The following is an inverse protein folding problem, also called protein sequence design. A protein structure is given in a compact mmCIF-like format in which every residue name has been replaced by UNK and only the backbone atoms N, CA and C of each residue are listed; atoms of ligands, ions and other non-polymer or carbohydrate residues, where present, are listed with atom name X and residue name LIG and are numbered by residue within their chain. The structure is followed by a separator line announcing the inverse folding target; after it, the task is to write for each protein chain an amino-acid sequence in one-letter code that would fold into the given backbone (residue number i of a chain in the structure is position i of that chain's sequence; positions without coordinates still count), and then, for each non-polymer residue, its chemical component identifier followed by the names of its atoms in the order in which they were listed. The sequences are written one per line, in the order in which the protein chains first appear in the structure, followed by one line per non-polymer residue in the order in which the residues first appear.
data_IF_142863929389
#
_entry.id   IF_142863929389
#
_cell.length_a   1.000
_cell.length_b   1.000
_cell.length_c   1.000
_cell.angle_alpha   90.00
_cell.angle_beta   90.00
_cell.angle_gamma   90.00
#
_symmetry.space_group_name_H-M   'P 1'
#
loop_
_entity.id
_entity.type
_entity.pdbx_description
1 polymer ?
#
# COMPACT_ATOMS: atom_id res chain seq x y z
N UNK A 1 9.98 -10.36 -40.97
CA UNK A 1 9.93 -9.35 -40.63
C UNK A 1 10.54 -9.47 -39.29
N UNK A 2 11.41 -9.17 -39.11
CA UNK A 2 12.16 -9.10 -37.84
C UNK A 2 13.23 -7.64 -37.21
N UNK A 3 12.47 -6.82 -36.85
CA UNK A 3 12.51 -5.42 -36.68
C UNK A 3 11.71 -4.39 -35.90
N UNK A 4 10.95 -4.15 -35.31
CA UNK A 4 10.24 -3.74 -34.25
C UNK A 4 10.90 -3.30 -33.42
N UNK A 5 12.09 -2.50 -33.49
CA UNK A 5 13.28 -2.51 -32.35
C UNK A 5 12.48 -1.98 -30.61
N UNK A 6 13.28 -2.54 -29.65
CA UNK A 6 13.06 -3.12 -28.37
C UNK A 6 12.56 -0.73 -27.73
N UNK A 7 12.33 -0.25 -28.29
CA UNK A 7 12.36 1.23 -27.75
C UNK A 7 11.07 1.90 -27.96
N UNK A 8 9.79 1.11 -27.94
CA UNK A 8 8.45 1.69 -28.34
C UNK A 8 7.62 1.01 -27.50
N UNK A 9 7.91 0.01 -26.76
CA UNK A 9 7.19 -0.45 -25.79
C UNK A 9 6.96 0.00 -24.25
N UNK A 10 5.91 0.00 -24.04
CA UNK A 10 5.35 0.50 -22.28
C UNK A 10 5.96 -0.23 -21.61
N UNK A 11 5.09 -1.33 -22.01
CA UNK A 11 5.36 -3.25 -21.09
C UNK A 11 6.14 -3.70 -21.71
N UNK A 12 6.90 -4.80 -21.23
CA UNK A 12 7.82 -5.84 -21.53
C UNK A 12 7.70 -6.90 -20.68
N UNK A 13 6.74 -7.97 -20.64
CA UNK A 13 7.04 -9.19 -19.78
C UNK A 13 8.37 -10.11 -21.07
N UNK A 14 9.03 -10.92 -20.15
CA UNK A 14 9.79 -11.82 -20.62
C UNK A 14 10.23 -13.36 -19.93
N UNK A 15 9.84 -13.93 -20.88
CA UNK A 15 9.43 -15.43 -20.57
C UNK A 15 8.88 -15.23 -18.66
N UNK A 16 8.13 -14.91 -18.52
CA UNK A 16 7.53 -14.56 -16.86
C UNK A 16 6.62 -16.00 -16.36
N UNK A 17 7.53 -16.34 -15.26
CA UNK A 17 6.39 -17.59 -14.75
C UNK A 17 6.56 -17.04 -13.20
N UNK A 18 5.18 -17.73 -12.64
CA UNK A 18 4.77 -17.23 -11.49
C UNK A 18 3.88 -18.59 -10.83
N UNK A 19 4.45 -18.53 -10.14
CA UNK A 19 3.81 -19.76 -9.01
C UNK A 19 3.08 -18.94 -7.94
N UNK A 20 1.83 -20.07 -7.25
CA UNK A 20 1.28 -19.69 -6.33
C UNK A 20 0.96 -20.76 -5.87
N UNK A 21 1.68 -21.14 -4.51
CA UNK A 21 1.90 -22.19 -3.46
C UNK A 21 2.51 -23.34 -4.68
N UNK A 22 1.89 -24.41 -4.40
CA UNK A 22 2.57 -25.52 -5.81
C UNK A 22 1.78 -25.61 -6.63
N UNK A 23 1.21 -24.56 -7.04
CA UNK A 23 0.85 -24.20 -8.54
C UNK A 23 1.38 -23.24 -9.59
N UNK A 24 1.94 -23.61 -10.46
CA UNK A 24 2.15 -22.37 -11.75
C UNK A 24 1.12 -22.50 -12.33
N UNK A 25 0.85 -20.84 -12.13
CA UNK A 25 0.23 -19.78 -12.81
C UNK A 25 -0.15 -19.40 -13.90
N UNK A 26 1.26 -18.89 -14.14
CA UNK A 26 1.75 -18.18 -15.60
C UNK A 26 3.14 -18.97 -15.78
N UNK A 27 3.22 -19.43 -16.93
CA UNK A 27 4.73 -20.61 -17.81
C UNK A 27 5.12 -19.65 -18.89
N UNK A 28 6.08 -19.18 -18.61
CA UNK A 28 6.55 -18.52 -20.07
C UNK A 28 6.01 -17.70 -20.78
N UNK A 29 5.52 -16.64 -19.89
CA UNK A 29 4.43 -15.89 -20.79
C UNK A 29 5.77 -14.67 -21.07
N UNK A 30 5.44 -14.29 -22.60
CA UNK A 30 6.07 -13.15 -23.12
C UNK A 30 4.80 -12.02 -24.10
N UNK A 31 4.93 -10.94 -23.23
CA UNK A 31 3.98 -9.83 -23.50
C UNK A 31 4.35 -8.71 -24.11
N UNK A 32 4.61 -7.84 -24.86
CA UNK A 32 4.64 -6.48 -25.56
C UNK A 32 3.74 -5.54 -25.54
N UNK A 33 3.40 -5.00 -24.85
CA UNK A 33 2.70 -3.99 -25.39
C UNK A 33 2.87 -2.32 -25.68
N UNK A 34 2.61 -1.78 -26.67
CA UNK A 34 3.00 -0.50 -27.10
C UNK A 34 1.99 0.60 -26.86
N UNK A 35 2.33 1.82 -27.31
CA UNK A 35 1.62 2.88 -26.83
C UNK A 35 0.24 3.18 -27.77
N UNK A 36 -1.12 2.98 -26.60
CA UNK A 36 -2.21 3.09 -27.36
C UNK A 36 -2.63 1.86 -27.87
N UNK A 37 -2.10 0.88 -27.06
CA UNK A 37 -3.00 -0.28 -27.30
C UNK A 37 -3.05 -0.63 -25.38
N UNK A 38 -4.88 -1.28 -26.09
CA UNK A 38 -5.26 -2.15 -25.01
C UNK A 38 -5.55 -3.23 -24.97
N UNK A 39 -5.21 -3.71 -23.78
CA UNK A 39 -5.57 -5.43 -24.17
C UNK A 39 -6.70 -6.12 -22.73
N UNK A 40 -7.24 -6.91 -22.90
CA UNK A 40 -8.42 -7.24 -22.97
C UNK A 40 -7.90 -8.79 -22.25
N UNK A 41 -7.88 -9.18 -21.32
CA UNK A 41 -7.67 -10.21 -21.12
C UNK A 41 -9.15 -10.83 -20.36
N UNK A 42 -9.32 -12.31 -21.75
CA UNK A 42 -10.87 -12.68 -21.03
C UNK A 42 -10.75 -13.97 -21.06
N UNK A 43 -11.04 -14.84 -20.14
CA UNK A 43 -11.28 -16.64 -19.76
C UNK A 43 -11.83 -16.50 -18.59
N UNK A 44 -11.71 -17.80 -18.15
CA UNK A 44 -12.63 -18.11 -16.98
C UNK A 44 -11.90 -17.38 -15.81
N UNK A 45 -12.74 -17.70 -14.26
CA UNK A 45 -11.99 -17.59 -13.06
C UNK A 45 -11.08 -18.57 -12.99
N UNK A 46 -9.86 -17.87 -12.50
CA UNK A 46 -8.48 -19.19 -12.12
C UNK A 46 -6.93 -19.24 -13.08
N UNK A 47 -7.43 -18.50 -14.28
CA UNK A 47 -6.36 -18.66 -15.65
C UNK A 47 -5.60 -17.49 -15.56
N UNK A 48 -5.58 -17.23 -13.99
CA UNK A 48 -4.43 -16.07 -14.00
C UNK A 48 -4.37 -14.54 -14.66
N UNK A 49 -5.68 -13.82 -15.40
CA UNK A 49 -5.52 -12.65 -15.51
C UNK A 49 -5.14 -11.72 -14.85
N UNK A 50 -5.64 -11.76 -13.54
CA UNK A 50 -5.17 -11.10 -12.57
C UNK A 50 -3.89 -11.02 -11.68
N UNK A 51 -3.52 -12.63 -11.77
CA UNK A 51 -1.83 -12.91 -11.86
C UNK A 51 -1.12 -12.49 -13.06
N UNK A 52 -1.86 -12.06 -14.26
CA UNK A 52 -0.71 -11.20 -15.38
C UNK A 52 -0.92 -9.73 -14.79
N UNK A 53 -1.66 -9.02 -14.30
CA UNK A 53 -1.65 -7.70 -13.80
C UNK A 53 -0.52 -7.47 -12.59
N UNK A 54 -0.96 -8.58 -11.58
CA UNK A 54 0.14 -8.28 -10.47
C UNK A 54 1.67 -8.37 -10.94
N UNK A 55 2.03 -9.52 -11.73
CA UNK A 55 3.15 -9.50 -12.23
C UNK A 55 3.82 -8.48 -12.59
N UNK A 56 2.80 -8.15 -14.17
CA UNK A 56 2.94 -6.92 -14.74
C UNK A 56 3.24 -5.46 -13.80
N UNK A 57 2.25 -5.45 -12.55
CA UNK A 57 2.86 -4.00 -12.03
C UNK A 57 3.85 -4.58 -10.66
N UNK A 58 4.73 -5.47 -10.98
CA UNK A 58 5.60 -6.08 -10.14
C UNK A 58 5.33 -6.58 -8.37
N UNK A 59 4.12 -6.48 -8.40
CA UNK A 59 3.24 -7.09 -6.70
C UNK A 59 3.76 -8.36 -6.69
N UNK A 60 3.73 -9.30 -7.28
CA UNK A 60 4.48 -10.81 -6.94
C UNK A 60 5.92 -11.14 -8.02
N UNK A 61 7.02 -11.70 -6.90
CA UNK A 61 7.93 -12.88 -7.07
C UNK A 61 7.70 -13.16 -8.25
N UNK A 62 8.34 -13.30 -9.14
CA UNK A 62 8.42 -14.05 -10.31
C UNK A 62 9.85 -15.23 -10.14
N UNK A 63 9.29 -16.30 -10.67
CA UNK A 63 9.91 -17.80 -10.64
C UNK A 63 10.91 -17.66 -11.68
N UNK A 64 10.40 -17.43 -12.61
CA UNK A 64 11.91 -17.21 -14.16
C UNK A 64 11.31 -15.89 -14.43
N UNK A 65 11.93 -15.12 -15.07
CA UNK A 65 12.08 -14.22 -16.49
C UNK A 65 11.76 -12.73 -15.19
N UNK A 66 11.75 -11.53 -16.53
CA UNK A 66 11.88 -10.25 -16.34
C UNK A 66 10.44 -9.62 -16.61
N UNK A 67 10.12 -8.30 -15.93
CA UNK A 67 9.18 -7.04 -16.43
C UNK A 67 10.04 -5.57 -16.53
N UNK A 68 9.67 -5.68 -17.65
CA UNK A 68 10.27 -3.83 -18.30
C UNK A 68 9.15 -2.83 -18.36
N UNK A 69 9.28 -1.99 -17.50
CA UNK A 69 8.19 -0.49 -17.50
C UNK A 69 9.02 0.43 -18.67
N UNK A 70 8.64 0.69 -19.71
CA UNK A 70 9.42 1.94 -20.51
C UNK A 70 11.21 1.54 -20.71
N UNK A 71 11.50 -0.02 -21.29
CA UNK A 71 12.80 -0.16 -21.15
C UNK A 71 13.48 -0.62 -20.08
N UNK A 72 12.97 0.18 -18.81
CA UNK A 72 13.81 0.00 -17.34
C UNK A 72 13.53 -1.45 -16.29
N UNK A 73 14.33 -2.06 -16.11
CA UNK A 73 13.55 -3.40 -14.99
C UNK A 73 12.84 -3.10 -14.20
N UNK A 74 12.13 -3.74 -13.97
CA UNK A 74 11.25 -3.42 -12.50
C UNK A 74 11.08 -4.66 -11.80
N UNK A 75 11.44 -5.94 -12.26
CA UNK A 75 11.57 -6.96 -11.48
C UNK A 75 11.94 -7.87 -12.47
N UNK A 76 13.16 -9.03 -11.87
CA UNK A 76 13.28 -10.00 -12.12
C UNK A 76 12.81 -10.95 -11.05
N UNK A 77 13.71 -12.75 -11.56
CA UNK A 77 13.62 -13.66 -10.67
C UNK A 77 14.24 -13.58 -9.50
N UNK A 78 15.40 -12.99 -9.21
CA UNK A 78 16.06 -12.84 -7.77
C UNK A 78 15.08 -11.48 -7.14
N UNK A 79 14.23 -10.98 -7.86
CA UNK A 79 13.71 -10.11 -7.24
C UNK A 79 14.03 -8.46 -6.84
N UNK A 80 15.22 -8.74 -7.70
CA UNK A 80 15.91 -7.31 -8.35
C UNK A 80 15.21 -6.47 -9.39
N UNK A 81 15.14 -4.92 -8.98
CA UNK A 81 14.27 -4.32 -9.90
C UNK A 81 14.97 -2.98 -9.15
N UNK A 82 14.22 -1.48 -10.01
CA UNK A 82 13.86 -0.50 -9.97
C UNK A 82 12.89 0.13 -9.44
N UNK A 83 12.69 1.34 -8.72
CA UNK A 83 11.24 2.21 -8.84
C UNK A 83 11.01 1.85 -10.75
N UNK A 84 9.09 1.57 -10.42
CA UNK A 84 8.76 2.37 -11.45
C UNK A 84 9.42 3.71 -12.46
N UNK A 85 9.89 3.65 -13.77
CA UNK A 85 10.34 5.26 -14.41
C UNK A 85 9.24 6.13 -14.19
N UNK A 86 8.30 5.78 -14.68
CA UNK A 86 7.01 6.82 -14.16
C UNK A 86 5.68 6.08 -13.17
N UNK A 87 4.86 7.11 -12.68
CA UNK A 87 4.28 6.57 -12.02
C UNK A 87 2.98 5.82 -13.13
N UNK A 88 2.29 5.24 -13.01
CA UNK A 88 1.25 4.57 -13.90
C UNK A 88 0.26 4.35 -12.83
N UNK A 89 -1.26 3.60 -13.61
CA UNK A 89 -2.10 3.99 -12.95
C UNK A 89 -2.71 2.27 -12.71
N UNK A 90 -3.45 1.81 -11.20
CA UNK A 90 -3.30 0.67 -10.69
C UNK A 90 -4.92 0.55 -10.14
N UNK A 91 -5.83 -0.41 -10.35
CA UNK A 91 -7.12 -1.02 -9.82
C UNK A 91 -6.57 -2.36 -9.47
N UNK A 92 -6.70 -3.01 -8.67
CA UNK A 92 -6.63 -4.41 -8.12
C UNK A 92 -8.01 -4.62 -7.99
N UNK A 93 -8.59 -6.26 -7.83
CA UNK A 93 -9.67 -6.94 -7.38
C UNK A 93 -10.27 -6.05 -5.65
N UNK A 94 -8.97 -5.92 -5.11
CA UNK A 94 -9.74 -5.01 -4.16
C UNK A 94 -9.32 -3.59 -4.12
N UNK A 95 -10.18 -3.05 -3.72
CA UNK A 95 -10.69 -1.59 -3.90
C UNK A 95 -9.50 -1.01 -3.58
N UNK A 96 -8.47 -1.20 -2.42
CA UNK A 96 -7.66 -0.71 -2.12
C UNK A 96 -7.49 0.86 -1.14
N UNK A 97 -9.07 1.47 -1.38
CA UNK A 97 -9.11 2.70 -0.98
C UNK A 97 -9.07 2.87 0.88
N UNK A 98 -8.55 4.00 1.72
CA UNK A 98 -8.58 4.14 2.52
C UNK A 98 -9.69 4.84 3.33
N UNK A 99 -11.04 4.08 3.98
CA UNK A 99 -11.90 4.25 4.72
C UNK A 99 -11.82 5.54 5.56
N UNK A 100 -10.47 5.89 6.10
CA UNK A 100 -10.54 6.85 7.17
C UNK A 100 -9.95 8.35 6.04
N UNK A 101 -10.06 8.16 4.53
CA UNK A 101 -9.61 9.03 3.95
C UNK A 101 -11.29 9.74 3.25
N UNK A 102 -11.42 11.12 2.67
CA UNK A 102 -12.78 11.26 1.89
C UNK A 102 -12.14 11.19 0.61
N UNK A 103 -13.27 11.10 0.17
CA UNK A 103 -12.58 10.58 -1.57
C UNK A 103 -11.66 11.72 -2.08
N UNK A 104 -11.67 13.22 -1.92
CA UNK A 104 -10.88 14.34 -2.53
C UNK A 104 -9.64 13.90 -1.90
N UNK A 105 -9.16 13.35 -0.48
CA UNK A 105 -8.33 13.37 0.06
C UNK A 105 -7.42 11.88 -0.51
N UNK A 106 -8.21 11.27 -0.67
CA UNK A 106 -7.84 9.59 -1.71
C UNK A 106 -7.49 9.90 -3.22
N UNK A 107 -7.66 10.73 -3.85
CA UNK A 107 -7.64 11.16 -5.18
C UNK A 107 -6.41 12.21 -5.45
N UNK A 108 -6.21 13.00 -4.07
CA UNK A 108 -5.21 13.99 -4.44
C UNK A 108 -4.01 13.11 -4.14
N UNK A 109 -3.98 12.34 -2.67
CA UNK A 109 -2.83 11.46 -2.93
C UNK A 109 -2.31 10.33 -3.56
N UNK A 110 -3.33 10.04 -4.92
CA UNK A 110 -3.02 9.42 -6.40
C UNK A 110 -2.67 10.08 -7.29
N UNK A 111 -2.82 11.35 -7.00
CA UNK A 111 -2.15 12.28 -8.16
C UNK A 111 -1.07 12.75 -7.61
N UNK A 112 -0.40 12.87 -6.16
CA UNK A 112 0.59 13.60 -5.87
C UNK A 112 2.08 12.69 -6.20
N UNK A 113 1.78 11.15 -6.41
CA UNK A 113 2.60 10.42 -6.83
C UNK A 113 2.99 11.06 -8.51
N UNK A 114 1.98 10.98 -9.24
CA UNK A 114 2.15 12.14 -10.66
C UNK A 114 2.99 12.84 -10.58
N UNK A 115 3.01 13.84 -9.67
CA UNK A 115 3.87 15.18 -9.78
C UNK A 115 2.53 16.04 -10.19
N UNK A 116 1.37 15.86 -10.34
CA UNK A 116 0.49 17.36 -10.41
C UNK A 116 -0.98 16.70 -10.00
N UNK A 117 -1.62 18.05 -10.25
CA UNK A 117 -2.92 17.66 -9.65
C UNK A 117 -3.87 18.28 -10.81
N UNK A 118 -5.11 17.64 -11.18
CA UNK A 118 -6.27 18.05 -12.06
C UNK A 118 -6.98 18.65 -11.00
N UNK A 119 -8.47 19.15 -11.73
CA UNK A 119 -9.57 19.64 -11.08
C UNK A 119 -10.55 17.90 -11.22
N UNK A 120 -10.90 17.58 -10.05
CA UNK A 120 -11.59 16.27 -10.02
C UNK A 120 -13.07 16.25 -10.48
N UNK A 121 -14.03 17.53 -10.20
CA UNK A 121 -15.12 17.11 -10.22
C UNK A 121 -15.98 16.58 -11.61
N UNK A 122 -15.18 17.33 -12.47
CA UNK A 122 -15.65 16.78 -13.87
C UNK A 122 -15.78 15.19 -14.23
N UNK A 123 -14.49 14.43 -13.36
CA UNK A 123 -14.48 13.26 -13.44
C UNK A 123 -15.31 12.61 -12.03
N UNK A 124 -15.76 13.12 -11.53
CA UNK A 124 -16.68 12.75 -10.19
C UNK A 124 -18.04 12.60 -10.10
N UNK A 125 -18.27 14.09 -11.27
CA UNK A 125 -19.74 14.19 -12.17
C UNK A 125 -20.25 13.06 -13.02
N UNK A 126 -19.29 12.48 -13.72
CA UNK A 126 -19.26 11.47 -14.52
C UNK A 126 -19.64 9.82 -14.10
N UNK A 127 -19.08 9.78 -12.57
CA UNK A 127 -19.25 9.02 -12.02
C UNK A 127 -20.45 8.69 -11.03
N UNK A 128 -20.88 9.90 -10.73
CA UNK A 128 -22.07 10.57 -9.92
C UNK A 128 -21.74 10.09 -8.53
N UNK A 129 -20.32 10.86 -8.11
CA UNK A 129 -19.86 10.85 -6.89
C UNK A 129 -19.59 12.46 -6.64
N UNK A 130 -19.91 13.36 -7.62
CA UNK A 130 -19.83 15.06 -7.08
C UNK A 130 -19.86 15.17 -5.74
N UNK A 131 -20.93 14.77 -5.32
CA UNK A 131 -22.06 15.54 -4.67
C UNK A 131 -21.46 14.69 -2.83
N UNK A 132 -21.10 13.79 -3.26
CA UNK A 132 -20.36 13.10 -2.37
C UNK A 132 -18.06 12.75 -2.10
N UNK A 133 -17.90 14.09 -2.55
CA UNK A 133 -16.54 14.37 -2.71
C UNK A 133 -15.76 14.47 -1.41
N UNK A 134 -16.89 14.85 -0.20
CA UNK A 134 -16.32 15.12 1.05
C UNK A 134 -16.77 14.12 1.78
N UNK A 135 -17.38 13.12 1.67
CA UNK A 135 -17.42 11.87 2.91
C UNK A 135 -16.37 11.12 2.68
N UNK A 136 -16.06 10.72 3.84
CA UNK A 136 -15.55 9.43 4.39
C UNK A 136 -15.60 8.01 3.32
N UNK A 137 -14.49 7.40 2.59
CA UNK A 137 -14.17 6.48 2.29
C UNK A 137 -15.24 5.52 2.71
N UNK A 138 -15.21 4.96 4.16
CA UNK A 138 -15.70 4.23 5.06
C UNK A 138 -17.75 4.51 4.95
N UNK A 139 -18.26 5.33 4.13
CA UNK A 139 -19.53 5.34 4.63
C UNK A 139 -19.85 5.27 2.92
N UNK A 140 -18.88 4.84 2.38
CA UNK A 140 -19.44 5.22 0.93
C UNK A 140 -20.13 3.12 0.99
N UNK A 141 -21.11 3.03 -0.42
CA UNK A 141 -21.74 1.60 -0.56
C UNK A 141 -20.51 0.96 -1.59
N UNK A 142 -20.26 0.06 -1.15
CA UNK A 142 -19.14 -1.30 -2.03
C UNK A 142 -19.45 -0.33 -3.86
N UNK A 143 -20.01 -0.18 -4.49
CA UNK A 143 -20.46 -0.13 -5.31
C UNK A 143 -19.66 1.48 -5.91
N UNK A 144 -20.15 2.13 -4.22
CA UNK A 144 -19.42 3.48 -4.80
C UNK A 144 -17.64 3.64 -4.34
N UNK A 145 -17.65 2.85 -3.55
CA UNK A 145 -15.97 2.81 -3.18
C UNK A 145 -15.05 2.10 -4.62
N UNK A 146 -15.79 1.07 -5.25
CA UNK A 146 -15.12 0.95 -6.57
C UNK A 146 -15.25 1.45 -7.15
N UNK A 147 -16.15 2.71 -7.76
CA UNK A 147 -16.05 3.97 -8.52
C UNK A 147 -14.68 4.82 -7.81
N UNK A 148 -14.42 5.04 -6.30
CA UNK A 148 -13.68 5.36 -6.72
C UNK A 148 -12.26 5.09 -6.51
N UNK A 149 -11.75 3.69 -6.17
CA UNK A 149 -10.84 2.48 -6.55
C UNK A 149 -10.87 2.93 -8.14
N UNK A 150 -11.44 2.50 -9.13
CA UNK A 150 -11.26 2.51 -10.75
C UNK A 150 -11.20 4.05 -11.13
N UNK A 151 -11.93 5.30 -10.34
CA UNK A 151 -11.52 6.53 -10.94
C UNK A 151 -9.61 6.56 -10.46
N UNK A 152 -9.29 6.68 -9.51
CA UNK A 152 -7.77 6.59 -8.48
C UNK A 152 -6.60 5.67 -9.60
N UNK A 153 -7.04 4.73 -10.03
CA UNK A 153 -6.99 4.22 -11.29
C UNK A 153 -6.27 4.40 -12.23
N UNK A 154 -7.23 5.25 -13.03
CA UNK A 154 -7.37 5.86 -14.28
C UNK A 154 -6.60 7.43 -13.96
N UNK A 155 -6.59 7.77 -13.05
CA UNK A 155 -6.20 9.42 -13.02
C UNK A 155 -4.70 9.60 -13.53
N UNK A 156 -3.53 8.84 -13.18
CA UNK A 156 -2.30 8.76 -13.95
C UNK A 156 -2.27 9.16 -15.11
N UNK A 157 -3.09 8.95 -15.96
CA UNK A 157 -3.53 8.68 -17.08
C UNK A 157 -4.06 10.22 -17.68
N UNK A 158 -4.92 10.60 -17.03
CA UNK A 158 -5.81 11.69 -16.79
C UNK A 158 -4.42 13.10 -16.97
N UNK A 159 -3.82 12.80 -15.95
CA UNK A 159 -2.97 13.88 -15.41
C UNK A 159 -1.60 13.98 -16.94
N UNK A 160 -1.07 12.92 -17.01
CA UNK A 160 0.12 12.59 -17.64
C UNK A 160 0.30 13.01 -19.38
N UNK A 161 0.84 14.18 -19.85
CA UNK A 161 1.00 14.46 -21.30
C UNK A 161 1.72 13.18 -22.24
N UNK A 162 2.01 12.44 -21.10
CA UNK A 162 3.34 11.25 -21.72
C UNK A 162 2.37 9.76 -21.83
N UNK A 163 2.88 9.04 -22.69
CA UNK A 163 2.03 7.86 -22.34
C UNK A 163 2.30 7.04 -20.85
N UNK A 164 1.56 6.33 -20.42
CA UNK A 164 1.24 5.37 -19.49
C UNK A 164 0.74 4.20 -19.57
N UNK A 165 1.19 3.10 -19.02
CA UNK A 165 0.62 2.01 -18.24
C UNK A 165 -0.46 2.17 -16.85
N UNK A 166 -1.52 1.54 -17.86
CA UNK A 166 -2.55 1.64 -16.68
C UNK A 166 -3.13 0.07 -16.30
N UNK A 167 -3.43 -0.30 -15.13
CA UNK A 167 -4.07 -1.63 -15.11
C UNK A 167 -5.11 -1.70 -14.18
N UNK A 168 -5.97 -2.22 -14.70
CA UNK A 168 -7.38 -2.39 -14.48
C UNK A 168 -7.87 -3.74 -13.79
N UNK A 169 -7.86 -4.63 -12.87
CA UNK A 169 -8.67 -5.99 -12.69
C UNK A 169 -9.77 -5.90 -12.32
N UNK A 170 -10.22 -6.31 -12.94
CA UNK A 170 -12.06 -6.37 -13.02
C UNK A 170 -12.52 -5.49 -12.52
N UNK A 171 -12.25 -4.33 -13.19
CA UNK A 171 -12.57 -2.64 -12.92
C UNK A 171 -14.34 -2.76 -12.88
N UNK A 172 -14.85 -3.67 -13.51
CA UNK A 172 -16.35 -3.27 -13.48
C UNK A 172 -17.05 -4.00 -12.68
N UNK A 173 -16.34 -4.68 -11.42
CA UNK A 173 -17.06 -5.44 -10.66
C UNK A 173 -17.84 -4.27 -9.75
N UNK A 174 -19.42 -4.96 -9.76
CA UNK A 174 -20.15 -3.45 -8.73
C UNK A 174 -20.27 -2.28 -9.24
N UNK A 175 -19.81 -2.34 -10.50
CA UNK A 175 -20.28 -0.96 -11.04
C UNK A 175 -21.84 -0.92 -11.49
N UNK A 176 -22.64 0.01 -11.71
CA UNK A 176 -23.97 0.37 -12.52
C UNK A 176 -23.49 0.46 -14.07
N UNK A 177 -24.17 0.76 -15.14
CA UNK A 177 -24.44 0.67 -16.37
C UNK A 177 -23.61 1.75 -16.62
N UNK A 178 -24.44 2.76 -16.18
CA UNK A 178 -23.70 4.62 -16.57
C UNK A 178 -22.36 4.62 -15.77
N UNK A 179 -21.52 3.96 -15.24
CA UNK A 179 -20.49 3.89 -14.95
C UNK A 179 -19.61 3.11 -15.49
N UNK A 180 -20.36 2.13 -15.91
CA UNK A 180 -19.41 1.33 -16.65
C UNK A 180 -19.14 1.57 -18.25
N UNK A 181 -20.18 2.53 -18.92
CA UNK A 181 -20.14 3.17 -19.88
C UNK A 181 -18.93 4.21 -19.61
N UNK A 182 -19.61 5.34 -18.72
CA UNK A 182 -18.23 6.78 -18.55
C UNK A 182 -16.50 5.94 -18.52
N UNK A 183 -16.32 4.35 -17.87
CA UNK A 183 -15.22 4.00 -18.05
C UNK A 183 -14.46 3.59 -19.51
N UNK A 184 -15.48 2.91 -20.13
CA UNK A 184 -15.09 2.61 -21.65
C UNK A 184 -15.16 3.76 -22.32
N UNK A 185 -15.52 5.08 -22.21
CA UNK A 185 -15.74 6.53 -23.04
C UNK A 185 -13.74 7.16 -22.08
N UNK A 186 -13.63 6.74 -21.16
CA UNK A 186 -12.13 6.75 -20.12
C UNK A 186 -10.77 6.08 -20.52
N UNK A 187 -11.58 4.71 -21.28
CA UNK A 187 -10.26 3.98 -21.52
C UNK A 187 -10.19 4.33 -22.97
N UNK A 188 -11.12 4.77 -24.06
CA UNK A 188 -10.62 5.03 -25.61
C UNK A 188 -10.16 6.65 -25.21
N UNK A 189 -10.65 7.31 -24.65
CA UNK A 189 -9.90 9.02 -24.39
C UNK A 189 -8.39 8.26 -23.83
N UNK A 190 -8.04 7.91 -23.18
CA UNK A 190 -7.02 7.63 -22.55
C UNK A 190 -5.87 6.96 -23.67
N UNK A 191 -6.40 5.60 -24.04
CA UNK A 191 -6.04 5.41 -25.61
C UNK A 191 -5.53 6.34 -26.23
N UNK A 192 -5.91 7.05 -26.73
CA UNK A 192 -6.30 8.07 -27.78
C UNK A 192 -4.97 9.43 -27.31
N UNK A 193 -5.13 9.12 -26.45
CA UNK A 193 -3.63 10.30 -25.58
C UNK A 193 -2.31 9.16 -25.51
N UNK A 194 -2.44 7.84 -26.04
CA UNK A 194 -1.39 7.30 -26.11
C UNK A 194 -0.74 6.47 -24.94
N UNK A 195 -1.66 6.28 -24.33
CA UNK A 195 -1.59 5.07 -22.76
C UNK A 195 -2.22 3.95 -23.71
N UNK A 196 -0.83 3.09 -22.67
CA UNK A 196 -1.58 1.20 -22.74
C UNK A 196 -2.18 0.92 -21.59
N UNK A 197 -3.43 0.07 -21.60
CA UNK A 197 -4.38 -0.24 -20.95
C UNK A 197 -4.32 -1.71 -20.51
N UNK A 198 -4.16 -2.47 -19.56
CA UNK A 198 -4.29 -3.82 -19.62
C UNK A 198 -5.69 -4.24 -18.51
N UNK A 199 -6.20 -4.66 -19.29
CA UNK A 199 -7.95 -4.77 -18.16
C UNK A 199 -8.31 -6.64 -18.20
N UNK A 200 -8.35 -6.74 -17.42
CA UNK A 200 -9.02 -8.25 -16.83
C UNK A 200 -10.38 -7.93 -16.61
N UNK A 201 -11.52 -8.46 -17.62
CA UNK A 201 -12.87 -8.14 -17.29
C UNK A 201 -13.78 -9.40 -18.08
N UNK A 202 -14.54 -9.68 -17.50
CA UNK A 202 -15.39 -11.06 -17.74
C UNK A 202 -16.95 -10.26 -18.85
N UNK A 203 -16.48 -8.64 -18.77
CA UNK A 203 -17.57 -8.31 -19.36
C UNK A 203 -17.36 -7.99 -20.94
N UNK A 204 -17.76 -8.49 -22.11
CA UNK A 204 -18.08 -8.24 -23.07
C UNK A 204 -18.28 -6.89 -23.89
N UNK A 205 -18.67 -5.89 -22.93
CA UNK A 205 -18.77 -4.85 -23.31
C UNK A 205 -17.25 -4.04 -23.48
N UNK A 206 -16.15 -4.10 -22.97
CA UNK A 206 -14.98 -4.17 -23.01
C UNK A 206 -14.01 -4.23 -24.19
N UNK A 207 -14.92 -5.10 -24.89
CA UNK A 207 -14.56 -5.89 -26.24
C UNK A 207 -14.11 -4.14 -26.81
N UNK A 208 -15.21 -3.56 -27.17
CA UNK A 208 -15.42 -2.12 -27.56
C UNK A 208 -13.95 -0.98 -27.58
N UNK A 209 -13.59 -1.10 -26.52
CA UNK A 209 -12.41 -0.01 -26.16
C UNK A 209 -11.40 -1.10 -26.46
N UNK A 210 -10.84 -2.52 -26.54
CA UNK A 210 -9.82 -3.23 -26.64
C UNK A 210 -9.25 -3.13 -27.97
N UNK A 211 -8.07 -2.97 -27.92
CA UNK A 211 -7.55 -2.84 -29.56
C UNK A 211 -6.77 -4.53 -29.53
N UNK A 212 -6.81 -5.38 -28.35
CA UNK A 212 -5.70 -6.58 -28.78
C UNK A 212 -6.85 -7.30 -27.56
N UNK A 213 -7.00 -8.64 -27.83
CA UNK A 213 -7.95 -9.73 -26.86
C UNK A 213 -6.10 -10.85 -26.72
N UNK A 214 -6.06 -11.08 -25.16
CA UNK A 214 -5.21 -12.28 -24.83
C UNK A 214 -6.38 -13.58 -24.76
N UNK A 215 -5.89 -14.38 -24.73
CA UNK A 215 -6.40 -15.78 -24.26
C UNK A 215 -5.22 -16.80 -24.33
N UNK A 216 -5.54 -17.93 -23.97
CA UNK A 216 -4.82 -19.42 -23.59
C UNK A 216 -3.75 -19.32 -24.91
N UNK A 217 -4.54 -18.88 -26.25
CA UNK A 217 -3.83 -19.25 -27.56
C UNK A 217 -2.78 -18.52 -27.73
N UNK A 218 -2.83 -17.22 -26.80
CA UNK A 218 -2.37 -15.86 -27.18
C UNK A 218 -2.73 -14.17 -27.43
N UNK A 219 -2.14 -13.65 -27.91
CA UNK A 219 -2.76 -12.34 -28.07
C UNK A 219 -3.09 -12.08 -29.52
N UNK A 220 -4.64 -12.23 -30.15
CA UNK A 220 -5.47 -11.37 -31.27
C UNK A 220 -5.57 -9.91 -31.09
N UNK A 221 -5.65 -9.64 -32.22
CA UNK A 221 -5.70 -7.78 -32.50
C UNK A 221 -7.61 -8.06 -33.30
N UNK A 222 -8.07 -7.29 -32.31
CA UNK A 222 -9.06 -7.10 -32.13
C UNK A 222 -9.64 -6.33 -33.52
N UNK A 223 -10.12 -6.61 -34.86
CA UNK A 223 -10.42 -5.49 -35.69
C UNK A 223 -11.58 -4.36 -35.20
N UNK A 224 -11.24 -3.37 -34.65
CA UNK A 224 -12.41 -2.24 -34.29
C UNK A 224 -13.05 -1.61 -36.04
N UNK A 225 -14.54 -1.48 -35.71
CA UNK A 225 -14.57 -0.53 -36.36
C UNK A 225 -14.15 1.14 -35.90
N UNK A 226 -14.03 1.97 -36.52
CA UNK A 226 -13.43 3.37 -36.33
C UNK A 226 -14.39 4.02 -35.08
N UNK A 227 -14.17 3.91 -34.22
CA UNK A 227 -14.22 4.38 -33.33
C UNK A 227 -14.63 6.25 -32.65
N UNK A 228 -15.55 6.79 -32.98
CA UNK A 228 -15.16 8.45 -32.98
C UNK A 228 -14.31 8.74 -31.68
N UNK A 229 -13.84 10.11 -32.26
CA UNK A 229 -12.37 10.58 -31.40
C UNK A 229 -13.43 11.12 -30.60
N UNK A 230 -12.93 10.64 -29.08
CA UNK A 230 -13.52 11.56 -27.59
C UNK A 230 -12.77 12.57 -27.30
N UNK A 231 -13.07 14.06 -27.71
CA UNK A 231 -12.24 15.53 -27.48
C UNK A 231 -13.09 15.38 -25.96
N UNK A 232 -12.31 16.04 -25.24
CA UNK A 232 -12.77 16.45 -23.60
C UNK A 232 -11.71 17.42 -23.69
N UNK A 233 -12.07 18.79 -23.15
CA UNK A 233 -11.26 20.00 -22.68
C UNK A 233 -10.35 19.62 -21.75
N UNK A 234 -9.07 19.78 -22.01
CA UNK A 234 -7.62 19.88 -20.90
C UNK A 234 -7.98 20.20 -19.44
N UNK A 235 -7.72 19.43 -18.30
CA UNK A 235 -8.32 19.84 -17.02
C UNK A 235 -6.82 20.80 -16.84
N UNK A 236 -7.22 22.18 -16.15
CA UNK A 236 -6.02 22.82 -15.96
C UNK A 236 -5.14 22.02 -14.49
N UNK A 237 -3.69 22.18 -14.60
CA UNK A 237 -2.91 21.17 -13.47
C UNK A 237 -2.73 22.32 -12.68
N UNK A 238 -2.48 21.84 -11.57
CA UNK A 238 -1.57 22.63 -10.28
C UNK A 238 -0.45 21.49 -10.02
N UNK A 239 0.38 22.05 -9.58
CA UNK A 239 1.62 21.35 -8.82
C UNK A 239 1.09 20.63 -7.80
N UNK A 240 1.49 19.65 -7.59
CA UNK A 240 1.24 18.45 -6.35
C UNK A 240 2.11 18.63 -5.57
N UNK A 241 2.02 18.73 -4.29
CA UNK A 241 2.36 18.12 -2.70
C UNK A 241 3.09 17.44 -2.71
N UNK A 242 4.02 16.74 -3.73
CA UNK A 242 4.42 15.37 -3.72
C UNK A 242 4.81 14.28 -2.99
N UNK A 243 4.96 13.40 -3.21
CA UNK A 243 5.34 12.00 -2.16
C UNK A 243 5.57 12.62 -0.92
N UNK A 244 6.50 13.06 -0.42
CA UNK A 244 6.50 13.15 1.11
C UNK A 244 5.55 14.05 1.82
N UNK A 245 4.92 15.18 1.20
CA UNK A 245 3.28 15.63 1.96
C UNK A 245 2.26 14.25 1.78
N UNK A 246 2.54 13.45 0.78
CA UNK A 246 1.23 12.40 1.31
C UNK A 246 2.04 11.65 2.29
N UNK A 247 3.04 10.95 2.56
CA UNK A 247 3.41 10.30 3.28
C UNK A 247 3.32 10.89 5.10
N UNK A 248 3.29 12.14 4.83
CA UNK A 248 3.03 12.62 6.20
C UNK A 248 1.50 13.07 6.51
N UNK A 249 0.67 13.39 5.30
CA UNK A 249 -0.99 13.40 4.88
C UNK A 249 -1.48 11.94 5.75
N UNK A 250 -0.90 10.66 5.32
CA UNK A 250 -1.10 9.19 5.53
C UNK A 250 -0.92 9.18 7.25
N UNK A 251 0.32 9.39 7.28
CA UNK A 251 1.36 9.29 8.87
C UNK A 251 0.06 10.35 9.79
N UNK A 252 -0.09 11.49 9.80
CA UNK A 252 -1.01 12.51 10.56
C UNK A 252 -2.37 12.18 10.53
N UNK A 253 -2.82 11.59 9.92
CA UNK A 253 -4.64 11.26 9.35
C UNK A 253 -4.93 10.56 10.79
N UNK A 254 -6.31 11.22 11.21
CA UNK A 254 -6.97 10.97 12.60
C UNK A 254 -6.97 9.43 12.70
N UNK A 255 -7.12 8.63 11.94
CA UNK A 255 -7.22 7.45 12.20
C UNK A 255 -6.24 6.61 12.61
N UNK A 256 -5.07 7.17 12.12
CA UNK A 256 -3.47 6.79 12.29
C UNK A 256 -3.32 7.04 13.77
N UNK A 257 -3.26 8.51 13.73
CA UNK A 257 -3.63 8.94 15.09
C UNK A 257 -4.14 8.31 16.56
N UNK A 258 -5.82 7.66 16.28
CA UNK A 258 -6.57 6.59 17.15
C UNK A 258 -5.75 5.76 17.34
N UNK A 259 -5.27 4.89 16.39
CA UNK A 259 -4.46 3.49 15.84
C UNK A 259 -3.10 3.83 16.59
N UNK A 260 -2.31 4.63 16.96
CA UNK A 260 -1.22 4.96 17.68
C UNK A 260 -1.86 5.75 19.24
N UNK A 261 -3.07 5.81 19.42
CA UNK A 261 -3.24 6.11 21.11
C UNK A 261 -3.33 4.20 21.28
N UNK A 262 -3.90 3.57 20.88
CA UNK A 262 -3.59 1.88 21.59
C UNK A 262 -2.32 1.31 22.21
N UNK A 263 -0.77 2.11 21.14
CA UNK A 263 0.05 2.36 21.78
C UNK A 263 0.43 2.46 23.25
N UNK A 264 -0.29 4.27 22.94
CA UNK A 264 0.04 4.51 24.75
C UNK A 264 -1.35 3.99 25.36
N UNK A 265 -2.19 3.45 24.96
CA UNK A 265 -2.80 2.66 26.26
C UNK A 265 -2.05 1.65 26.61
N UNK A 266 -1.62 1.02 25.94
CA UNK A 266 -1.04 -0.39 26.56
C UNK A 266 0.53 0.32 27.25
N UNK A 267 0.92 0.75 26.97
CA UNK A 267 2.05 1.42 27.73
C UNK A 267 1.65 2.24 29.19
N UNK A 268 0.63 2.69 29.32
CA UNK A 268 -0.05 3.49 30.46
C UNK A 268 -0.58 2.10 31.50
N UNK A 269 -2.05 1.37 30.49
CA UNK A 269 -2.24 0.46 31.53
C UNK A 269 -0.90 -0.62 32.18
N UNK A 270 0.08 -0.82 31.55
CA UNK A 270 1.79 -1.63 31.99
C UNK A 270 1.84 -0.70 33.29
N UNK A 271 2.19 0.67 32.94
CA UNK A 271 2.49 1.55 34.08
C UNK A 271 1.78 1.32 35.34
N UNK A 272 0.40 1.50 34.89
CA UNK A 272 -0.55 1.59 36.34
C UNK A 272 -0.35 -0.06 36.99
N UNK A 273 -0.68 -0.77 35.78
CA UNK A 273 -0.09 -2.58 36.82
C UNK A 273 1.12 -2.22 37.46
N UNK A 274 1.61 -1.79 37.24
CA UNK A 274 3.41 -2.16 38.03
C UNK A 274 3.44 -1.41 38.87
N UNK A 275 2.68 -0.02 38.77
CA UNK A 275 2.53 1.25 39.83
C UNK A 275 1.68 0.52 41.02
N UNK A 276 0.52 -0.04 40.96
CA UNK A 276 -0.36 -0.87 41.74
C UNK A 276 0.28 -1.97 42.26
N UNK A 277 1.09 -2.62 41.66
CA UNK A 277 1.43 -4.17 42.46
C UNK A 277 2.68 -3.79 43.26
N UNK A 278 3.74 -2.95 42.97
CA UNK A 278 4.39 -2.05 43.76
C UNK A 278 4.09 -1.88 45.09
N UNK A 279 3.33 -0.72 45.16
CA UNK A 279 2.25 -0.31 46.38
C UNK A 279 1.52 -1.54 47.31
N UNK A 280 0.72 -2.58 46.43
CA UNK A 280 0.37 -3.46 47.11
C UNK A 280 1.47 -4.40 47.99
N UNK A 281 2.47 -4.97 47.01
CA UNK A 281 3.54 -5.83 47.55
C UNK A 281 4.56 -5.16 48.56
N UNK A 282 4.70 -4.09 48.71
CA UNK A 282 5.00 -3.05 49.62
C UNK A 282 6.77 -3.61 49.08
N UNK A 283 7.27 -4.20 48.28
CA UNK A 283 8.43 -4.97 47.78
C UNK A 283 9.65 -3.78 48.17
N UNK A 284 10.31 -3.95 48.41
CA UNK A 284 11.65 -3.07 48.23
C UNK A 284 12.20 -3.54 46.88
N UNK A 285 12.08 -2.81 46.11
CA UNK A 285 12.49 -3.04 44.67
C UNK A 285 14.00 -2.64 44.58
N UNK A 286 15.20 -3.69 44.29
CA UNK A 286 16.23 -3.75 44.01
C UNK A 286 16.45 -2.85 42.58
N UNK A 287 17.94 -2.54 42.22
CA UNK A 287 17.78 -1.74 40.98
C UNK A 287 17.37 -2.65 39.77
N UNK A 288 17.80 -3.84 39.66
CA UNK A 288 17.26 -5.02 38.24
C UNK A 288 15.78 -4.40 38.48
N UNK A 289 14.85 -4.53 39.62
CA UNK A 289 13.51 -4.25 39.58
C UNK A 289 13.02 -2.67 39.38
N UNK A 290 13.79 -1.53 39.30
CA UNK A 290 13.94 -0.55 38.89
C UNK A 290 13.78 -0.38 36.92
N UNK A 291 15.04 -1.00 37.12
CA UNK A 291 14.90 -0.81 35.63
C UNK A 291 14.07 -1.74 34.43
N UNK A 292 13.67 -2.55 35.27
CA UNK A 292 12.42 -3.55 34.27
C UNK A 292 11.54 -2.64 34.16
N UNK A 293 10.75 -1.94 35.67
CA UNK A 293 9.90 -0.89 35.78
C UNK A 293 9.75 0.32 34.78
N UNK A 294 11.16 0.67 34.55
CA UNK A 294 11.20 2.34 34.07
C UNK A 294 10.78 2.03 32.65
N UNK A 295 11.31 0.33 31.77
CA UNK A 295 11.26 0.72 30.90
C UNK A 295 9.91 -0.53 29.89
N UNK A 296 9.43 -1.03 31.09
CA UNK A 296 8.29 -1.77 30.67
C UNK A 296 7.51 -0.96 29.97
N UNK A 297 6.87 -0.09 30.26
CA UNK A 297 5.49 1.00 29.52
C UNK A 297 6.29 1.00 28.63
N UNK A 298 7.32 1.58 28.15
CA UNK A 298 7.99 1.66 26.73
C UNK A 298 7.76 0.54 25.76
N UNK A 299 8.40 -0.71 26.43
CA UNK A 299 8.51 -2.19 25.91
C UNK A 299 6.71 -2.17 25.29
N UNK A 300 6.31 -2.59 26.28
CA UNK A 300 4.71 -2.76 25.79
C UNK A 300 3.99 -1.80 24.82
N UNK A 301 4.43 -0.73 25.04
CA UNK A 301 3.94 0.13 23.62
C UNK A 301 4.21 0.10 22.66
N UNK A 302 5.52 -0.23 22.71
CA UNK A 302 6.26 -0.81 21.41
C UNK A 302 5.51 -2.36 20.88
N UNK A 303 5.40 -3.04 21.41
CA UNK A 303 4.72 -4.29 21.45
C UNK A 303 3.34 -4.49 20.76
N UNK A 304 2.70 -3.32 20.64
CA UNK A 304 1.58 -3.52 19.77
C UNK A 304 1.99 -2.50 18.36
N UNK A 305 3.05 -2.91 17.91
CA UNK A 305 3.16 -2.46 16.58
C UNK A 305 3.13 -1.45 15.91
N UNK A 306 3.49 -1.42 14.56
CA UNK A 306 3.28 -0.16 13.84
C UNK A 306 1.67 -0.11 13.03
N UNK A 307 0.91 0.82 13.92
CA UNK A 307 -0.25 0.66 13.37
C UNK A 307 -0.75 1.41 11.70
N UNK A 308 0.42 1.65 10.96
CA UNK A 308 0.40 1.85 9.78
C UNK A 308 0.15 0.67 9.05
N UNK A 309 0.86 -0.37 9.38
CA UNK A 309 1.03 -1.48 8.29
C UNK A 309 -0.18 -2.36 8.77
N UNK A 310 -1.03 -2.34 9.44
CA UNK A 310 -1.82 -2.78 10.16
C UNK A 310 -3.46 -1.92 9.38
N UNK A 311 -3.26 -0.58 9.36
CA UNK A 311 -4.02 -0.01 8.70
C UNK A 311 -4.47 0.05 7.30
N UNK A 312 -3.37 -0.11 6.50
CA UNK A 312 -3.10 -0.16 5.26
C UNK A 312 -3.01 -1.94 4.68
N UNK A 313 -3.11 -3.13 5.71
CA UNK A 313 -3.60 -4.12 5.42
C UNK A 313 -5.29 -4.32 5.74
N UNK A 314 -6.19 -3.80 6.59
CA UNK A 314 -7.25 -3.49 6.47
C UNK A 314 -8.38 -2.77 5.55
N UNK A 315 -7.48 -1.90 4.87
CA UNK A 315 -7.86 -1.14 3.97
C UNK A 315 -7.62 -1.82 2.79
N UNK A 316 -6.54 -2.65 2.76
CA UNK A 316 -6.11 -3.55 1.47
C UNK A 316 -5.59 -3.04 0.44
N UNK A 317 -4.85 -1.64 0.83
CA UNK A 317 -4.05 -0.60 0.18
C UNK A 317 -2.78 -0.68 -0.10
N UNK A 318 -2.11 -2.11 0.99
CA UNK A 318 -0.49 -2.60 0.87
C UNK A 318 -0.03 -2.32 -0.01
N UNK A 319 -1.07 -3.24 -1.27
CA UNK A 319 -0.15 -3.53 -2.59
C UNK A 319 -0.02 -2.58 -3.47
N UNK A 320 -1.32 -1.15 -3.33
CA UNK A 320 -0.67 -0.28 -4.43
C UNK A 320 0.56 0.30 -3.82
N UNK A 321 1.02 1.00 -2.41
CA UNK A 321 2.72 1.48 -2.03
C UNK A 321 3.33 0.52 -2.66
N UNK A 322 3.51 -0.93 -1.99
CA UNK A 322 4.17 -1.71 -2.86
C UNK A 322 4.44 -1.77 -4.44
N UNK A 323 3.34 -1.28 -5.43
CA UNK A 323 3.16 -1.04 -6.69
C UNK A 323 4.38 -0.09 -7.19
N UNK A 324 3.85 1.06 -6.45
CA UNK A 324 4.78 2.37 -6.52
C UNK A 324 6.26 2.12 -6.18
N UNK A 325 6.70 1.65 -5.37
CA UNK A 325 7.75 1.51 -4.39
C UNK A 325 8.21 2.60 -3.96
N UNK A 326 7.24 3.49 -3.76
CA UNK A 326 7.20 5.03 -2.75
C UNK A 326 7.62 4.86 -1.72
N UNK A 327 8.09 3.25 -0.90
CA UNK A 327 8.22 3.08 0.62
C UNK A 327 6.76 3.23 1.59
N UNK A 328 6.48 2.23 2.31
CA UNK A 328 5.71 2.41 2.95
C UNK A 328 5.66 3.12 3.95
N UNK A 329 4.96 4.05 4.97
CA UNK A 329 4.51 4.96 5.65
C UNK A 329 5.21 4.30 6.95
N UNK A 330 5.52 5.22 7.83
CA UNK A 330 5.72 4.34 9.32
C UNK A 330 5.46 5.33 10.51
N UNK A 331 5.31 4.84 12.14
CA UNK A 331 4.85 5.83 12.72
C UNK A 331 5.59 5.74 13.62
N UNK A 332 7.44 5.47 12.89
CA UNK A 332 8.41 5.23 14.12
C UNK A 332 8.50 6.81 14.48
N UNK A 333 8.35 7.62 14.36
CA UNK A 333 8.83 8.75 14.83
C UNK A 333 7.55 9.10 15.80
N UNK A 334 6.49 8.79 16.04
CA UNK A 334 5.66 8.81 17.07
C UNK A 334 5.31 7.94 18.09
N UNK A 335 5.96 6.80 17.91
CA UNK A 335 6.72 5.23 18.64
C UNK A 335 7.71 6.08 19.76
N UNK A 336 8.84 6.93 18.80
CA UNK A 336 10.09 7.12 19.60
C UNK A 336 9.38 8.22 20.38
N UNK A 337 8.73 9.66 20.54
CA UNK A 337 8.01 10.21 21.08
C UNK A 337 6.82 9.59 22.20
N UNK A 338 6.53 8.67 21.84
CA UNK A 338 5.12 7.68 23.11
C UNK A 338 6.57 7.24 24.15
N UNK A 339 7.53 6.79 23.59
CA UNK A 339 8.49 5.72 24.49
C UNK A 339 9.42 6.84 25.19
N UNK A 340 9.57 7.77 24.82
CA UNK A 340 10.23 8.95 25.67
C UNK A 340 9.40 9.29 26.82
N UNK A 341 8.32 9.40 26.03
CA UNK A 341 6.88 10.58 27.17
C UNK A 341 6.89 9.10 28.52
N UNK A 342 6.55 8.21 27.34
CA UNK A 342 6.09 6.78 28.60
C UNK A 342 6.87 6.64 30.02
N UNK A 343 8.64 6.77 29.21
CA UNK A 343 9.68 6.16 30.34
C UNK A 343 10.18 7.36 30.75
N UNK A 344 9.87 8.51 30.79
CA UNK A 344 10.06 9.99 32.00
C UNK A 344 9.02 9.83 32.59
N UNK A 345 7.67 9.52 31.91
CA UNK A 345 6.43 9.63 33.25
C UNK A 345 6.45 8.17 34.28
N UNK A 346 7.35 7.43 33.97
CA UNK A 346 7.81 6.02 35.10
C UNK A 346 8.59 6.36 35.82
N UNK A 347 9.71 7.52 35.35
CA UNK A 347 10.61 8.04 36.36
C UNK A 347 10.01 8.95 37.76
N UNK A 348 9.06 9.57 37.02
CA UNK A 348 8.21 10.68 37.64
C UNK A 348 7.28 10.17 38.28
N UNK A 349 6.23 9.34 38.29
CA UNK A 349 5.10 8.34 39.23
C UNK A 349 6.44 7.30 40.16
N UNK A 350 7.75 6.77 40.21
CA UNK A 350 7.91 6.11 41.05
C UNK A 350 9.43 7.21 41.99
N UNK A 351 9.22 8.24 41.70
CA UNK A 351 9.83 9.66 42.15
C UNK A 351 11.29 9.38 41.93
N UNK A 352 11.56 8.87 40.93
CA UNK A 352 12.99 8.65 41.10
C UNK A 352 13.87 10.04 40.24
N UNK A 353 15.47 10.45 40.08
CA UNK A 353 15.91 11.76 39.56
C UNK A 353 15.97 11.26 38.21
N UNK A 354 15.20 12.00 37.30
CA UNK A 354 15.12 11.72 36.27
C UNK A 354 16.55 11.39 35.11
N UNK A 355 16.65 10.26 34.53
CA UNK A 355 17.74 10.13 33.53
C UNK A 355 17.60 10.39 32.50
N UNK A 356 17.95 11.60 31.91
CA UNK A 356 17.90 11.42 30.02
C UNK A 356 18.38 10.56 29.45
N UNK A 357 19.02 9.72 30.01
CA UNK A 357 20.35 8.78 28.93
C UNK A 357 18.90 7.44 29.43
N UNK A 358 18.39 6.90 30.48
CA UNK A 358 17.25 6.36 30.20
C UNK A 358 15.56 6.40 29.34
N UNK A 359 15.54 7.55 29.10
CA UNK A 359 14.55 8.15 28.29
C UNK A 359 14.88 8.37 26.68
N UNK A 360 15.99 8.40 26.81
CA UNK A 360 16.61 8.00 25.46
C UNK A 360 16.33 6.50 24.96
N UNK A 361 16.79 5.74 26.05
CA UNK A 361 17.14 3.57 25.79
C UNK A 361 15.59 3.40 25.74
N UNK A 362 14.33 4.42 26.63
CA UNK A 362 12.98 3.81 26.33
C UNK A 362 12.81 4.32 24.97
N UNK A 363 12.66 5.22 24.62
CA UNK A 363 12.43 5.96 22.99
C UNK A 363 12.60 4.83 21.80
N UNK A 364 14.27 4.52 22.09
CA UNK A 364 14.83 3.62 21.35
C UNK A 364 14.11 2.13 21.36
N UNK A 365 14.04 1.93 22.63
CA UNK A 365 13.25 0.30 22.48
C UNK A 365 11.76 0.78 22.19
N UNK A 366 10.87 1.07 22.49
CA UNK A 366 9.85 1.35 21.88
C UNK A 366 10.16 1.43 20.37
N UNK A 367 10.76 2.26 19.60
CA UNK A 367 11.01 2.06 18.03
C UNK A 367 11.14 0.84 17.64
N UNK A 368 12.34 0.23 17.75
CA UNK A 368 13.08 -1.03 18.13
C UNK A 368 12.17 -1.98 18.14
N UNK A 369 11.62 -2.24 18.65
CA UNK A 369 10.41 -2.87 18.88
C UNK A 369 9.17 -3.07 18.03
N UNK A 370 8.47 -1.72 17.51
CA UNK A 370 7.93 -1.39 16.90
C UNK A 370 8.07 -2.05 15.47
N UNK A 371 9.64 -1.34 15.20
CA UNK A 371 10.37 -1.74 13.84
C UNK A 371 10.06 -3.57 13.61
N UNK A 372 10.37 -4.26 14.79
CA UNK A 372 10.52 -5.53 14.93
C UNK A 372 9.47 -6.21 14.43
N UNK A 373 8.13 -5.75 15.24
CA UNK A 373 6.95 -6.11 14.98
C UNK A 373 6.27 -5.79 13.47
N UNK A 374 7.07 -4.71 12.93
CA UNK A 374 6.51 -4.60 11.64
C UNK A 374 7.29 -5.25 10.99
N UNK A 375 8.09 -5.77 10.93
CA UNK A 375 8.82 -6.58 10.09
C UNK A 375 8.07 -7.60 9.75
N UNK A 376 7.82 -8.57 10.98
CA UNK A 376 6.35 -9.49 11.03
C UNK A 376 5.92 -9.76 10.38
N UNK A 377 5.03 -8.71 10.67
CA UNK A 377 3.50 -7.89 10.07
C UNK A 377 3.59 -8.18 8.34
N UNK A 378 4.48 -7.27 7.65
CA UNK A 378 4.90 -7.40 6.42
C UNK A 378 5.47 -8.70 5.38
N UNK A 379 6.12 -9.57 6.45
CA UNK A 379 6.26 -10.48 6.19
C UNK A 379 4.98 -12.19 6.22
N UNK A 380 4.44 -11.78 7.47
CA UNK A 380 3.01 -12.38 7.02
C UNK A 380 2.05 -12.17 6.79
N UNK A 381 2.04 -10.66 6.15
CA UNK A 381 1.00 -10.78 4.69
C UNK A 381 0.70 -11.74 3.79
N UNK A 382 1.87 -12.30 3.63
CA UNK A 382 2.33 -13.42 2.61
C UNK A 382 1.70 -14.85 2.67
N UNK A 383 1.56 -15.05 3.99
CA UNK A 383 1.05 -16.30 4.67
C UNK A 383 -0.64 -16.35 4.77
N UNK A 384 -0.92 -17.53 3.82
CA UNK A 384 -2.01 -17.71 4.34
C UNK A 384 -3.65 -18.06 5.82
N UNK A 385 -2.37 -18.23 6.83
CA UNK A 385 -2.22 -18.12 8.03
C UNK A 385 -2.48 -16.96 9.15
N UNK A 386 -3.43 -16.87 9.67
CA UNK A 386 -3.93 -15.76 10.45
C UNK A 386 -2.53 -15.14 11.38
N UNK A 387 -2.67 -13.77 11.73
CA UNK A 387 -1.46 -13.30 12.23
C UNK A 387 -1.29 -13.62 13.79
N UNK A 388 -2.20 -13.96 13.97
CA UNK A 388 -2.60 -14.10 15.79
C UNK A 388 -1.43 -15.58 16.09
N UNK A 389 -1.09 -16.41 14.86
CA UNK A 389 -0.08 -17.54 15.16
C UNK A 389 1.53 -16.95 15.32
N UNK A 390 1.44 -16.10 14.53
CA UNK A 390 2.99 -15.53 14.37
C UNK A 390 3.30 -14.37 15.81
N UNK A 391 2.20 -13.26 15.90
CA UNK A 391 1.91 -12.84 17.44
C UNK A 391 2.34 -13.54 18.98
N UNK A 392 1.70 -14.51 18.77
CA UNK A 392 2.05 -15.27 20.04
C UNK A 392 3.20 -16.08 19.80
N UNK A 393 4.49 -16.23 18.82
CA UNK A 393 5.56 -16.24 19.05
C UNK A 393 6.68 -15.51 19.48
N UNK A 394 6.35 -14.38 18.58
CA UNK A 394 6.97 -13.08 18.29
C UNK A 394 7.07 -12.35 19.97
N UNK A 395 6.16 -12.34 21.11
CA UNK A 395 5.98 -11.88 22.15
C UNK A 395 7.32 -12.37 23.26
N UNK A 396 7.09 -13.73 22.93
CA UNK A 396 8.21 -14.13 23.91
C UNK A 396 9.17 -14.11 23.59
N UNK A 397 9.62 -14.27 22.08
CA UNK A 397 11.05 -13.88 21.17
C UNK A 397 11.78 -12.86 22.16
N UNK A 398 10.88 -11.73 22.04
CA UNK A 398 11.23 -10.08 22.16
C UNK A 398 11.83 -10.16 23.79
N UNK A 399 10.93 -10.88 24.78
CA UNK A 399 11.09 -10.67 26.28
C UNK A 399 12.39 -11.11 26.56
N UNK A 400 13.20 -11.83 25.93
CA UNK A 400 15.00 -12.20 26.09
C UNK A 400 15.52 -11.03 25.87
N UNK A 401 15.91 -10.57 24.66
CA UNK A 401 16.40 -9.38 24.62
C UNK A 401 16.06 -8.08 25.50
N UNK A 402 14.74 -7.91 25.82
CA UNK A 402 14.29 -6.77 26.71
C UNK A 402 14.62 -7.15 28.12
N UNK A 403 14.86 -8.42 28.54
CA UNK A 403 15.59 -8.45 29.98
C UNK A 403 17.20 -8.38 29.46
N UNK A 404 17.66 -8.32 28.57
CA UNK A 404 19.37 -8.40 28.59
C UNK A 404 19.43 -7.09 28.68
N UNK A 405 18.46 -5.93 27.87
CA UNK A 405 19.24 -4.55 27.92
C UNK A 405 18.34 -4.05 29.63
N UNK A 406 17.31 -4.62 30.34
CA UNK A 406 17.39 -4.35 32.00
C UNK A 406 18.40 -4.52 32.51
N UNK A 407 19.57 -6.11 32.19
CA UNK A 407 20.41 -6.28 33.10
C UNK A 407 21.29 -5.34 32.82
N UNK A 408 21.21 -5.21 31.20
CA UNK A 408 23.14 -3.97 30.96
C UNK A 408 22.75 -2.81 31.06
N UNK A 409 21.45 -2.04 31.39
CA UNK A 409 21.02 -0.88 31.96
C UNK A 409 21.37 -0.67 33.59
N UNK A 410 20.80 -2.05 34.30
CA UNK A 410 21.27 -1.83 35.55
C UNK A 410 23.09 -2.24 35.49
N UNK A 411 24.05 -2.55 35.09
CA UNK A 411 24.92 -2.58 35.12
C UNK A 411 25.63 -1.59 34.98
N UNK A 412 25.06 -1.14 34.33
CA UNK A 412 26.12 0.35 33.70
C UNK A 412 25.63 1.78 34.76
N UNK A 413 25.27 1.38 35.67
CA UNK A 413 24.40 2.21 36.82
C UNK A 413 24.00 3.66 36.58
N UNK A 414 22.93 3.46 35.46
CA UNK A 414 22.79 4.62 35.02
C UNK A 414 20.82 5.45 35.72
N UNK A 415 20.68 4.12 36.72
CA UNK A 415 19.74 4.82 37.54
C UNK A 415 20.02 4.96 39.10
#
# INVERSE_FOLDING_TARGET
MLGQTMTDALLNLNSVTVRRGMKTVLSNLNLQVSSGQVILFNGKNGEGKSTIIEASAGLIPLEVGSVYHHGELLIDESGKGGKPVHPFGLTLQADGCMGSQRIEEHLHNTMDITGSRIEMDSILERYNLKHRKHDLIAQLSGGQRRKVAMIAGVLPGFISTKPRLIFLDEPDSGLDQASRTSLIEDIHYLRQKGHAILISSHNKEFEKCATHQYNIDGMVEINQESTPEIVRDEMPQQPSKGVIALRNGVVCNNRTMSTLAYNGIAGFLTLGILLALVDITKLDTGTIQKSGLILSSAFAAGLVGDSMVQMLHEHRSLAWWKAHKQGIPSSYIHGSILGFALTLLTQLAMDLPISWELTIIGSILTTSTMFIVRMFDLTSARLARPRAAFTRILTPTLILPFALLVQWVTDSNLI
#
